data_IF_738036000296
#
_entry.id   IF_738036000296
#
_cell.length_a   1.000
_cell.length_b   1.000
_cell.length_c   1.000
_cell.angle_alpha   90.00
_cell.angle_beta   90.00
_cell.angle_gamma   90.00
#
_symmetry.space_group_name_H-M   'P 1'
#
loop_
_entity.id
_entity.type
_entity.pdbx_description
1 polymer ?
#
# COMPACT_ATOMS: atom_id res chain seq x y z
N UNK A 1 -11.89 51.61 14.34
CA UNK A 1 -10.53 51.97 13.97
C UNK A 1 -9.91 52.54 15.34
N UNK A 2 -8.76 52.48 15.95
CA UNK A 2 -8.23 52.86 16.79
C UNK A 2 -7.19 53.56 16.05
N UNK A 3 -7.27 54.06 15.87
CA UNK A 3 -5.36 55.09 15.02
C UNK A 3 -4.34 55.25 16.32
N UNK A 4 -4.12 54.89 16.84
CA UNK A 4 -2.87 55.19 17.89
C UNK A 4 -1.99 56.42 17.09
N UNK A 5 -2.02 57.46 17.79
CA UNK A 5 -0.97 58.58 17.33
C UNK A 5 0.24 58.51 17.59
N UNK A 6 0.58 58.74 16.00
CA UNK A 6 2.19 59.20 15.79
C UNK A 6 2.80 60.04 16.38
N UNK A 7 3.74 59.46 17.06
CA UNK A 7 4.07 60.31 18.27
C UNK A 7 5.80 61.73 17.28
N UNK A 8 5.36 62.31 17.34
CA UNK A 8 6.22 63.24 16.33
C UNK A 8 7.63 63.98 17.53
N UNK A 9 8.45 64.53 16.89
CA UNK A 9 9.88 65.37 18.13
C UNK A 9 9.30 66.62 17.97
N UNK A 10 9.97 67.24 18.28
CA UNK A 10 9.97 68.67 18.91
C UNK A 10 10.36 69.31 17.52
N UNK A 11 10.64 69.21 16.22
CA UNK A 11 11.17 69.13 15.19
C UNK A 11 9.89 68.82 13.99
N UNK A 12 8.90 68.11 14.69
CA UNK A 12 7.68 67.25 13.48
C UNK A 12 7.90 66.41 13.03
N UNK A 13 9.23 65.24 13.13
CA UNK A 13 9.65 64.01 12.66
C UNK A 13 9.28 63.51 13.46
N UNK A 14 8.20 62.33 12.49
CA UNK A 14 7.41 61.23 13.11
C UNK A 14 8.53 60.12 13.68
N UNK A 15 8.47 59.91 15.39
CA UNK A 15 9.49 59.38 15.70
C UNK A 15 9.17 57.60 16.01
N UNK A 16 9.93 57.15 14.99
CA UNK A 16 9.42 55.71 14.82
C UNK A 16 9.86 54.69 16.81
N UNK A 17 8.92 54.38 17.35
CA UNK A 17 9.07 53.82 18.42
C UNK A 17 9.85 52.68 18.48
N UNK A 18 9.57 51.52 17.25
CA UNK A 18 10.99 50.34 17.52
C UNK A 18 11.57 50.73 15.85
N UNK A 19 12.66 51.65 16.01
CA UNK A 19 13.90 51.97 14.92
C UNK A 19 14.35 50.50 14.76
N UNK A 20 14.21 49.79 13.70
CA UNK A 20 15.41 48.68 13.18
C UNK A 20 16.84 48.90 13.11
N UNK A 21 17.88 49.37 13.64
CA UNK A 21 19.12 49.85 13.28
C UNK A 21 19.62 48.83 11.96
N UNK A 22 20.30 49.63 11.07
CA UNK A 22 20.60 48.73 9.76
C UNK A 22 22.26 47.95 10.35
N UNK A 23 22.39 47.98 10.95
CA UNK A 23 23.65 46.82 11.77
C UNK A 23 22.66 45.68 12.24
N UNK A 24 21.36 45.91 12.59
CA UNK A 24 20.64 44.30 12.73
C UNK A 24 20.30 43.77 11.41
N UNK A 25 20.50 44.25 10.73
CA UNK A 25 20.23 43.59 9.32
C UNK A 25 20.79 43.37 8.61
N UNK A 26 22.16 43.43 8.57
CA UNK A 26 23.15 42.84 8.27
C UNK A 26 23.54 41.34 8.80
N UNK A 27 23.11 41.17 10.22
CA UNK A 27 23.16 39.82 10.56
C UNK A 27 22.16 38.63 10.15
N UNK A 28 21.20 38.86 9.34
CA UNK A 28 20.10 37.75 8.92
C UNK A 28 20.90 37.29 7.71
N UNK A 29 21.49 35.87 7.90
CA UNK A 29 22.03 35.45 6.50
C UNK A 29 20.78 35.78 5.12
N UNK A 30 21.62 35.98 4.43
CA UNK A 30 21.39 36.11 2.69
C UNK A 30 20.23 35.06 2.87
N UNK A 31 18.97 35.40 3.00
CA UNK A 31 17.90 34.52 2.43
C UNK A 31 18.05 35.00 0.78
N UNK A 32 17.71 33.88 -0.15
CA UNK A 32 17.61 34.15 -0.86
C UNK A 32 16.00 35.05 -1.57
N UNK A 33 16.57 36.38 -2.34
CA UNK A 33 16.06 37.37 -2.61
C UNK A 33 14.68 37.00 -3.56
N UNK A 34 14.01 35.99 -3.66
CA UNK A 34 12.69 35.56 -3.89
C UNK A 34 11.59 36.30 -3.49
N UNK A 35 10.81 36.83 -4.23
CA UNK A 35 9.62 37.58 -3.92
C UNK A 35 8.61 36.92 -3.14
N UNK A 36 7.73 36.84 -2.52
CA UNK A 36 6.87 36.17 -2.06
C UNK A 36 6.20 35.25 -2.93
N UNK A 37 6.13 35.76 -3.85
CA UNK A 37 5.00 34.86 -5.05
C UNK A 37 6.21 34.03 -5.58
N UNK A 38 7.38 33.84 -5.67
CA UNK A 38 8.14 33.01 -6.46
C UNK A 38 8.59 32.09 -5.13
N UNK A 39 8.25 32.40 -4.12
CA UNK A 39 8.33 31.12 -3.11
C UNK A 39 7.11 30.32 -3.01
N UNK A 40 5.82 30.98 -3.69
CA UNK A 40 5.08 30.24 -2.97
C UNK A 40 4.69 29.61 -4.50
N UNK A 41 5.11 29.96 -5.37
CA UNK A 41 5.10 29.25 -6.88
C UNK A 41 5.95 27.96 -7.12
N UNK A 42 7.11 27.64 -6.26
CA UNK A 42 7.27 26.80 -5.75
C UNK A 42 6.92 25.59 -4.71
N UNK A 43 6.37 26.19 -3.79
CA UNK A 43 5.73 25.32 -2.67
C UNK A 43 4.73 24.38 -3.41
N UNK A 44 3.82 25.50 -4.25
CA UNK A 44 2.72 24.77 -4.66
C UNK A 44 3.19 23.99 -5.87
N UNK A 45 4.11 24.33 -6.51
CA UNK A 45 5.03 23.07 -7.62
C UNK A 45 5.42 21.91 -6.84
N UNK A 46 5.94 21.54 -5.53
CA UNK A 46 6.39 20.79 -4.56
C UNK A 46 5.42 19.86 -4.25
N UNK A 47 4.16 20.64 -3.71
CA UNK A 47 2.76 20.02 -3.35
C UNK A 47 1.96 19.43 -4.45
N UNK A 48 2.20 19.80 -5.53
CA UNK A 48 1.82 19.82 -6.49
C UNK A 48 2.10 18.24 -7.21
N UNK A 49 3.08 18.06 -7.22
CA UNK A 49 4.47 17.06 -7.75
C UNK A 49 4.32 16.11 -6.86
N UNK A 50 4.27 16.19 -5.22
CA UNK A 50 3.88 15.18 -4.25
C UNK A 50 2.49 14.57 -4.53
N UNK A 51 1.25 15.33 -4.85
CA UNK A 51 0.23 14.42 -4.71
C UNK A 51 0.05 13.48 -6.12
N UNK A 52 0.55 13.83 -7.45
CA UNK A 52 0.79 13.27 -8.71
C UNK A 52 1.72 11.79 -8.25
N UNK A 53 2.60 11.93 -7.78
CA UNK A 53 4.14 11.07 -6.98
C UNK A 53 2.73 10.01 -5.92
N UNK A 54 2.21 10.64 -4.81
CA UNK A 54 1.25 9.57 -4.00
C UNK A 54 -0.15 9.02 -5.06
N UNK A 55 -0.68 9.75 -5.92
CA UNK A 55 -1.16 8.86 -6.99
C UNK A 55 -0.80 7.75 -7.35
N UNK A 56 0.37 8.29 -8.34
CA UNK A 56 1.17 7.34 -9.12
C UNK A 56 1.52 5.93 -8.12
N UNK A 57 1.99 6.51 -6.70
CA UNK A 57 2.40 4.96 -5.63
C UNK A 57 1.30 4.17 -5.62
N UNK A 58 0.21 4.91 -5.10
CA UNK A 58 -1.09 4.23 -5.18
C UNK A 58 -1.88 3.88 -5.99
N UNK A 59 -1.38 3.97 -7.50
CA UNK A 59 -2.38 3.41 -8.35
C UNK A 59 -1.18 1.85 -8.67
N UNK A 60 -0.10 2.34 -8.91
CA UNK A 60 1.14 1.23 -8.82
C UNK A 60 1.24 -0.05 -7.71
N UNK A 61 0.29 0.01 -6.79
CA UNK A 61 0.22 -0.69 -4.86
C UNK A 61 -0.94 -1.22 -5.93
N UNK A 62 -1.92 -0.78 -6.36
CA UNK A 62 -3.42 -1.17 -6.83
C UNK A 62 -3.25 -2.20 -7.90
N UNK A 63 -2.37 -1.67 -8.88
CA UNK A 63 -1.97 -2.85 -10.18
C UNK A 63 -1.02 -3.91 -10.01
N UNK A 64 -0.03 -3.90 -9.38
CA UNK A 64 0.78 -4.81 -8.51
C UNK A 64 0.01 -5.79 -7.63
N UNK A 65 -0.48 -5.55 -6.82
CA UNK A 65 -1.56 -6.03 -5.59
C UNK A 65 -2.39 -7.17 -6.57
N UNK A 66 -3.08 -6.53 -7.86
CA UNK A 66 -4.20 -6.85 -8.59
C UNK A 66 -3.40 -7.99 -9.32
N UNK A 67 -2.64 -7.50 -10.43
CA UNK A 67 -1.88 -8.72 -11.00
C UNK A 67 -0.83 -9.47 -10.22
N UNK A 68 -0.44 -9.71 -9.25
CA UNK A 68 -0.13 -10.78 -8.29
C UNK A 68 -1.34 -11.84 -8.08
N UNK A 69 -2.55 -11.11 -7.56
CA UNK A 69 -3.57 -11.82 -6.89
C UNK A 69 -4.27 -12.90 -8.34
N UNK A 70 -4.21 -11.67 -9.70
CA UNK A 70 -4.78 -12.84 -10.94
C UNK A 70 -3.88 -13.80 -11.12
N UNK A 71 -2.69 -13.69 -11.15
CA UNK A 71 -1.70 -14.82 -11.76
C UNK A 71 -1.88 -15.76 -10.38
N UNK A 72 -1.72 -15.16 -9.03
CA UNK A 72 -1.54 -16.40 -8.06
C UNK A 72 -2.94 -17.37 -8.55
N UNK A 73 -4.13 -16.51 -8.35
CA UNK A 73 -5.31 -17.80 -8.70
C UNK A 73 -4.94 -18.29 -9.75
N UNK A 74 -5.21 -17.95 -10.90
CA UNK A 74 -4.62 -18.85 -12.22
C UNK A 74 -4.01 -20.17 -11.89
N UNK A 75 -2.61 -19.81 -10.99
CA UNK A 75 -1.66 -20.52 -11.16
C UNK A 75 -1.84 -21.73 -10.18
N UNK A 76 -3.12 -21.25 -8.50
CA UNK A 76 -3.31 -22.32 -7.66
C UNK A 76 -3.84 -22.74 -8.59
N UNK A 77 -5.52 -22.36 -9.31
CA UNK A 77 -6.45 -22.98 -9.68
C UNK A 77 -5.73 -23.92 -10.79
N UNK A 78 -4.59 -23.76 -11.26
CA UNK A 78 -4.36 -25.05 -12.41
C UNK A 78 -3.78 -26.27 -11.69
N UNK A 79 -3.16 -25.98 -10.62
CA UNK A 79 -1.91 -26.43 -9.72
C UNK A 79 -2.75 -27.27 -8.83
N UNK A 80 -4.56 -26.84 -8.31
CA UNK A 80 -5.22 -27.97 -7.59
C UNK A 80 -5.82 -28.35 -8.60
N UNK A 81 -6.15 -28.57 -10.00
CA UNK A 81 -7.00 -29.07 -11.10
C UNK A 81 -5.76 -30.49 -11.42
N UNK A 82 -4.56 -30.04 -11.80
CA UNK A 82 -3.91 -30.92 -12.06
C UNK A 82 -3.39 -32.29 -10.85
N UNK A 83 -3.59 -31.65 -9.50
CA UNK A 83 -3.18 -32.45 -8.81
C UNK A 83 -4.52 -33.21 -8.63
N UNK A 84 -5.85 -33.00 -9.05
CA UNK A 84 -6.66 -33.65 -8.50
C UNK A 84 -7.41 -34.86 -9.62
N UNK A 85 -6.67 -33.84 -11.02
CA UNK A 85 -6.96 -34.60 -11.73
C UNK A 85 -6.17 -35.80 -12.18
N UNK A 86 -4.99 -36.04 -11.45
CA UNK A 86 -3.71 -37.08 -11.45
C UNK A 86 -4.31 -37.81 -10.36
N UNK A 87 -4.48 -37.47 -9.18
CA UNK A 87 -4.98 -38.69 -7.95
C UNK A 87 -6.14 -38.67 -7.69
N UNK A 88 -6.90 -38.38 -8.60
CA UNK A 88 -8.22 -38.90 -8.43
C UNK A 88 -8.10 -40.30 -9.05
N UNK A 89 -7.85 -40.54 -10.49
CA UNK A 89 -7.69 -41.77 -10.79
C UNK A 89 -6.99 -43.10 -10.29
N UNK A 90 -5.53 -42.48 -10.01
CA UNK A 90 -4.67 -43.47 -8.87
C UNK A 90 -5.31 -43.51 -7.68
N UNK A 91 -6.21 -43.09 -6.72
CA UNK A 91 -6.67 -43.15 -5.49
C UNK A 91 -7.87 -44.48 -6.23
N UNK A 92 -8.53 -44.12 -7.02
CA UNK A 92 -9.79 -45.23 -7.58
C UNK A 92 -9.12 -46.75 -8.04
N UNK A 93 -7.83 -46.37 -8.61
CA UNK A 93 -6.92 -47.60 -9.23
C UNK A 93 -6.47 -48.04 -7.97
N UNK A 94 -6.23 -47.86 -7.24
CA UNK A 94 -5.62 -48.36 -5.59
C UNK A 94 -6.29 -48.90 -4.63
N UNK A 95 -7.72 -48.15 -4.73
CA UNK A 95 -9.39 -48.46 -4.17
C UNK A 95 -9.37 -49.85 -4.75
N UNK A 96 -9.91 -49.96 -6.01
CA UNK A 96 -9.82 -51.12 -6.50
C UNK A 96 -8.92 -52.07 -6.22
N UNK A 97 -7.61 -51.72 -6.50
CA UNK A 97 -6.43 -52.95 -6.23
C UNK A 97 -6.97 -53.69 -4.83
N UNK A 98 -6.67 -52.99 -3.99
CA UNK A 98 -7.27 -53.28 -2.60
C UNK A 98 -8.63 -53.86 -2.71
N UNK A 99 -9.75 -53.66 -3.12
CA UNK A 99 -10.64 -54.17 -3.20
C UNK A 99 -10.69 -55.49 -3.34
N UNK A 100 -10.08 -55.81 -4.44
CA UNK A 100 -9.88 -56.95 -5.62
C UNK A 100 -9.04 -57.92 -4.71
N UNK A 101 -8.00 -57.87 -3.80
CA UNK A 101 -7.17 -58.62 -3.32
C UNK A 101 -7.73 -58.68 -2.08
N UNK A 102 -8.47 -58.17 -1.48
CA UNK A 102 -9.49 -58.09 -0.10
C UNK A 102 -10.93 -58.82 -0.16
N UNK A 103 -11.81 -58.73 -1.40
CA UNK A 103 -13.07 -59.21 -1.43
C UNK A 103 -12.81 -60.85 -1.47
N UNK A 104 -12.29 -61.54 -1.75
CA UNK A 104 -12.29 -63.12 -1.93
C UNK A 104 -12.15 -63.37 -0.26
N UNK A 105 -11.26 -62.97 0.71
CA UNK A 105 -11.09 -63.33 2.07
C UNK A 105 -12.18 -62.56 2.91
N UNK A 106 -13.18 -61.48 2.38
CA UNK A 106 -13.75 -60.88 2.78
C UNK A 106 -15.28 -61.64 3.11
N UNK A 107 -15.26 -62.30 1.53
CA UNK A 107 -16.14 -63.27 1.05
C UNK A 107 -16.19 -64.49 1.44
N UNK A 108 -15.14 -65.40 1.69
CA UNK A 108 -15.04 -66.65 3.03
C UNK A 108 -15.34 -65.95 4.04
N UNK A 109 -14.61 -65.73 4.77
CA UNK A 109 -15.04 -64.89 6.13
C UNK A 109 -16.63 -64.49 6.36
N UNK A 110 -17.72 -63.99 5.63
CA UNK A 110 -18.84 -63.90 5.34
C UNK A 110 -19.96 -65.11 5.22
N UNK A 111 -19.35 -66.30 4.32
CA UNK A 111 -19.77 -67.52 4.22
C UNK A 111 -19.44 -68.53 5.55
N UNK A 112 -18.22 -68.58 6.09
CA UNK A 112 -17.97 -68.82 7.17
C UNK A 112 -18.70 -68.79 8.42
N UNK A 113 -19.19 -67.13 8.68
CA UNK A 113 -20.03 -66.60 9.51
C UNK A 113 -21.42 -67.33 9.20
N UNK A 114 -21.76 -67.31 8.24
CA UNK A 114 -23.51 -67.50 7.98
C UNK A 114 -23.68 -68.68 8.25
N UNK A 115 -22.13 -69.55 8.51
CA UNK A 115 -22.72 -71.20 8.62
C UNK A 115 -22.51 -71.33 10.15
N UNK A 116 -22.28 -70.59 11.02
CA UNK A 116 -22.14 -70.64 12.35
C UNK A 116 -23.17 -70.01 13.43
N UNK A 117 -24.23 -69.74 12.68
CA UNK A 117 -25.46 -68.86 12.39
C UNK A 117 -26.34 -70.13 12.25
#
# INVERSE_FOLDING_TARGET
MTTDPIKLDEQGVPVLENAVSLDELDGAAAAPDLTDHDLINQLLEHEALQGILDDITEDLQKMVAWKIESFLKEEVTRLIQDATEQSAPRLAQDIRTQLQLALPGLIARLVEQSRQE
#
